data_IF_616024063190
#
_entry.id   IF_616024063190
#
_cell.length_a   1.000
_cell.length_b   1.000
_cell.length_c   1.000
_cell.angle_alpha   90.00
_cell.angle_beta   90.00
_cell.angle_gamma   90.00
#
_symmetry.space_group_name_H-M   'P 1'
#
loop_
_entity.id
_entity.type
_entity.pdbx_description
1 polymer ?
#
# COMPACT_ATOMS: atom_id res chain seq x y z
N UNK A 1 5.56 8.01 13.37
CA UNK A 1 5.79 6.86 14.77
C UNK A 1 4.08 6.18 14.69
N UNK A 2 2.81 7.01 14.31
CA UNK A 2 1.74 6.32 14.61
C UNK A 2 1.57 5.46 13.78
N UNK A 3 1.42 5.67 12.22
CA UNK A 3 1.36 4.53 10.96
C UNK A 3 2.18 2.92 11.39
N UNK A 4 3.76 4.17 11.65
CA UNK A 4 4.46 2.31 11.72
C UNK A 4 4.28 1.35 12.64
N UNK A 5 3.82 1.93 13.95
CA UNK A 5 2.79 0.98 15.18
C UNK A 5 1.51 0.80 14.69
N UNK A 6 0.52 1.35 13.76
CA UNK A 6 -0.49 0.76 13.43
C UNK A 6 -0.21 -0.23 12.45
N UNK A 7 0.60 -0.11 11.13
CA UNK A 7 0.95 -1.03 10.02
C UNK A 7 1.35 -2.38 10.38
N UNK A 8 2.56 -2.30 11.57
CA UNK A 8 3.08 -3.18 12.17
C UNK A 8 1.87 -4.46 13.03
N UNK A 9 1.18 -3.60 13.69
CA UNK A 9 0.31 -4.31 14.52
C UNK A 9 -0.74 -5.13 13.61
N UNK A 10 -1.60 -4.41 12.22
CA UNK A 10 -2.22 -5.09 11.64
C UNK A 10 -1.40 -5.90 10.63
N UNK A 11 -0.22 -6.13 10.23
CA UNK A 11 0.21 -7.04 9.56
C UNK A 11 0.87 -8.54 10.74
N UNK A 12 0.89 -8.13 11.99
CA UNK A 12 0.91 -8.86 12.72
C UNK A 12 -0.69 -9.71 12.66
N UNK A 13 -1.94 -9.12 13.07
CA UNK A 13 -2.80 -9.56 13.23
C UNK A 13 -3.05 -10.61 11.66
N UNK A 14 -2.75 -9.89 10.26
CA UNK A 14 -2.96 -10.71 9.18
C UNK A 14 -2.00 -12.55 9.18
N UNK A 15 -1.04 -12.33 9.83
CA UNK A 15 -0.36 -13.43 10.24
C UNK A 15 -1.28 -14.67 10.89
N UNK A 16 -1.81 -13.75 12.23
CA UNK A 16 -2.87 -15.08 12.65
C UNK A 16 -4.18 -14.97 11.86
N UNK A 17 -4.36 -14.93 10.98
CA UNK A 17 -5.60 -14.90 10.02
C UNK A 17 -6.64 -13.68 10.31
N UNK A 18 -6.06 -12.91 11.39
CA UNK A 18 -7.59 -12.00 11.54
C UNK A 18 -7.85 -11.29 10.67
N UNK A 19 -7.87 -11.20 9.06
CA UNK A 19 -7.48 -10.63 8.11
C UNK A 19 -8.86 -9.12 8.59
N UNK A 20 -10.03 -10.17 8.18
CA UNK A 20 -11.37 -8.78 8.37
C UNK A 20 -10.94 -7.77 9.47
N UNK A 21 -10.48 -7.72 10.28
CA UNK A 21 -10.55 -6.95 11.59
C UNK A 21 -9.23 -5.67 10.69
N UNK A 22 -8.45 -5.89 9.90
CA UNK A 22 -7.30 -5.44 9.34
C UNK A 22 -8.42 -4.62 8.42
N UNK A 23 -8.72 -5.18 7.40
CA UNK A 23 -9.98 -4.72 6.46
C UNK A 23 -10.63 -3.73 6.81
N UNK A 24 -11.78 -3.94 7.92
CA UNK A 24 -12.34 -3.31 8.35
C UNK A 24 -11.60 -1.59 9.25
N UNK A 25 -10.47 -1.83 9.35
CA UNK A 25 -9.47 -0.43 10.06
C UNK A 25 -9.16 -0.01 9.25
N UNK A 26 -8.89 -0.56 8.03
CA UNK A 26 -8.83 0.33 6.55
C UNK A 26 -9.30 0.91 5.91
N UNK A 27 -10.95 0.24 5.87
CA UNK A 27 -12.31 0.74 5.35
C UNK A 27 -12.47 2.06 5.95
N UNK A 28 -12.59 2.07 7.35
CA UNK A 28 -12.80 2.90 8.67
C UNK A 28 -12.47 3.97 8.25
N UNK A 29 -10.88 3.82 8.37
CA UNK A 29 -9.74 4.79 8.40
C UNK A 29 -9.87 5.46 6.66
N UNK A 30 -9.90 4.96 5.42
CA UNK A 30 -10.45 5.60 4.44
C UNK A 30 -11.76 6.62 4.14
N UNK A 31 -12.62 5.76 4.93
CA UNK A 31 -14.10 6.50 4.84
C UNK A 31 -14.11 7.30 5.63
N UNK A 32 -13.35 7.83 6.44
CA UNK A 32 -13.03 8.89 7.94
C UNK A 32 -12.03 10.07 6.78
N UNK A 33 -11.12 9.86 6.09
CA UNK A 33 -10.28 10.47 5.48
C UNK A 33 -10.62 11.10 4.02
N UNK A 34 -11.67 10.44 3.39
CA UNK A 34 -12.76 10.72 2.54
C UNK A 34 -13.37 12.24 2.88
N UNK A 35 -13.76 11.70 4.14
CA UNK A 35 -14.93 13.11 4.75
C UNK A 35 -14.42 14.14 5.52
N UNK A 36 -13.48 13.86 5.60
CA UNK A 36 -12.51 15.01 6.54
C UNK A 36 -11.77 15.91 5.23
N UNK A 37 -11.51 15.03 4.26
CA UNK A 37 -10.63 15.67 3.36
C UNK A 37 -12.00 16.37 2.48
N UNK A 38 -13.00 16.08 2.23
CA UNK A 38 -13.79 17.34 1.77
C UNK A 38 -14.59 17.94 2.25
N UNK A 39 -14.59 18.08 3.61
CA UNK A 39 -15.12 18.95 4.49
C UNK A 39 -13.72 20.08 4.07
N UNK A 40 -12.38 19.75 4.76
CA UNK A 40 -11.97 20.43 5.08
C UNK A 40 -10.40 20.89 3.64
N UNK A 41 -11.24 20.85 2.74
CA UNK A 41 -10.66 20.48 1.45
C UNK A 41 -11.47 21.97 0.56
N UNK A 42 -12.69 21.86 0.00
CA UNK A 42 -13.79 22.08 0.12
C UNK A 42 -14.53 23.24 0.85
N UNK A 43 -14.25 23.48 2.60
CA UNK A 43 -14.90 24.31 2.92
C UNK A 43 -16.58 23.72 3.38
N UNK A 44 -16.82 22.29 3.38
CA UNK A 44 -17.73 21.96 3.03
C UNK A 44 -18.49 22.35 4.92
N UNK A 45 -20.04 22.46 4.74
CA UNK A 45 -20.53 22.60 6.47
C UNK A 45 -19.67 24.15 7.10
N UNK A 46 -19.52 24.70 6.68
CA UNK A 46 -18.90 26.00 6.89
C UNK A 46 -17.30 26.19 7.61
N UNK A 47 -17.08 24.81 7.27
CA UNK A 47 -15.50 24.97 7.49
C UNK A 47 -14.51 25.53 6.71
N UNK A 48 -13.59 26.36 7.11
CA UNK A 48 -12.90 26.97 6.28
C UNK A 48 -11.90 25.94 5.31
N UNK A 49 -12.06 26.63 4.44
CA UNK A 49 -11.21 26.12 2.72
C UNK A 49 -9.74 25.96 3.02
N UNK A 50 -9.27 24.58 3.56
CA UNK A 50 -7.62 25.16 4.08
C UNK A 50 -6.95 24.38 2.48
N UNK A 51 -7.60 24.07 1.97
CA UNK A 51 -7.07 23.48 0.49
C UNK A 51 -6.15 21.95 1.25
N UNK A 52 -4.92 22.13 0.87
CA UNK A 52 -3.70 20.99 0.65
C UNK A 52 -3.61 21.23 2.72
N UNK A 53 -3.79 22.28 3.42
CA UNK A 53 -3.52 21.98 4.68
C UNK A 53 -4.67 20.72 5.23
N UNK A 54 -6.05 21.32 4.69
CA UNK A 54 -7.10 20.45 4.93
C UNK A 54 -6.61 18.75 5.00
N UNK A 55 -6.46 18.34 3.39
CA UNK A 55 -5.60 17.17 3.29
C UNK A 55 -4.57 16.62 4.12
N UNK A 56 -4.24 17.22 4.40
CA UNK A 56 -3.47 16.82 5.39
C UNK A 56 -3.77 16.50 7.15
N UNK A 57 -4.64 17.09 7.45
CA UNK A 57 -5.93 17.14 8.42
C UNK A 57 -6.09 15.77 8.38
N UNK A 58 -6.91 15.66 7.43
CA UNK A 58 -7.94 14.46 6.73
C UNK A 58 -6.28 13.53 7.11
N UNK A 59 -5.59 13.14 6.64
CA UNK A 59 -4.60 12.36 7.21
C UNK A 59 -4.42 11.72 7.91
N UNK A 60 -4.13 13.04 8.84
CA UNK A 60 -3.83 12.53 10.53
C UNK A 60 -4.45 12.14 11.20
N UNK A 61 -5.57 12.44 10.96
CA UNK A 61 -7.47 11.80 11.79
C UNK A 61 -7.59 10.65 10.99
N UNK A 62 -7.38 10.32 10.21
CA UNK A 62 -7.71 8.56 9.60
C UNK A 62 -6.31 7.85 10.55
N UNK A 63 -5.27 8.62 10.54
CA UNK A 63 -4.02 7.64 11.06
C UNK A 63 -4.18 7.47 12.94
N UNK A 64 -5.27 9.03 13.22
CA UNK A 64 -5.42 8.56 14.64
C UNK A 64 -6.44 7.47 15.11
N UNK A 65 -7.60 7.43 14.17
CA UNK A 65 -8.52 6.75 13.80
C UNK A 65 -8.08 4.82 13.90
N UNK A 66 -7.45 4.96 13.23
CA UNK A 66 -6.79 3.68 13.00
C UNK A 66 -5.83 3.11 14.46
N UNK A 67 -5.10 4.37 15.17
CA UNK A 67 -4.43 3.89 16.27
C UNK A 67 -5.39 3.46 17.05
N UNK A 68 -6.62 4.69 17.95
CA UNK A 68 -7.89 4.19 18.78
C UNK A 68 -8.49 2.88 18.12
N UNK A 69 -8.48 2.64 17.33
CA UNK A 69 -9.53 0.95 16.87
C UNK A 69 -7.94 0.18 17.14
N UNK A 70 -7.32 0.40 16.59
CA UNK A 70 -6.40 -0.96 17.05
C UNK A 70 -6.04 -0.87 18.26
N UNK A 71 -5.35 0.07 19.27
CA UNK A 71 -5.31 -0.24 20.84
C UNK A 71 -6.73 -0.78 21.64
N UNK A 72 -8.01 -0.39 20.94
CA UNK A 72 -9.27 -0.66 21.60
C UNK A 72 -10.00 -1.98 21.36
N UNK A 73 -8.83 -2.42 19.90
CA UNK A 73 -8.77 -3.51 19.91
C UNK A 73 -7.77 -4.87 20.05
N UNK A 74 -6.98 -4.40 20.09
CA UNK A 74 -5.42 -5.16 20.87
C UNK A 74 -5.70 -5.00 22.43
N UNK A 75 -6.39 -4.23 23.32
CA UNK A 75 -6.90 -4.09 24.74
C UNK A 75 -8.04 -5.13 24.73
N UNK A 76 -9.22 -5.49 24.52
CA UNK A 76 -10.64 -5.83 24.93
C UNK A 76 -10.87 -7.27 23.71
N UNK A 77 -10.13 -6.86 23.06
CA UNK A 77 -10.58 -8.40 22.00
C UNK A 77 -9.66 -9.25 21.23
N UNK A 78 -8.18 -8.69 21.04
CA UNK A 78 -7.19 -9.62 21.20
C UNK A 78 -6.67 -10.17 21.93
N UNK A 79 -6.99 -11.61 22.49
CA UNK A 79 -5.69 -11.95 23.86
C UNK A 79 -4.39 -12.81 23.00
N UNK A 80 -4.30 -12.49 21.47
CA UNK A 80 -3.33 -13.29 21.24
C UNK A 80 -2.22 -12.96 21.14
N UNK A 81 -2.41 -11.79 20.66
CA UNK A 81 -1.57 -10.67 20.36
C UNK A 81 -1.83 -9.31 21.01
N UNK A 82 -1.30 -9.55 22.56
CA UNK A 82 -1.43 -8.57 23.32
C UNK A 82 0.77 -7.61 23.25
N UNK A 83 0.30 -6.83 22.95
CA UNK A 83 1.58 -5.79 22.81
C UNK A 83 1.21 -5.41 24.53
N UNK A 84 2.66 -5.79 25.31
CA UNK A 84 3.09 -5.28 26.68
C UNK A 84 3.93 -4.30 26.30
N UNK A 85 3.56 -2.94 26.42
CA UNK A 85 4.54 -2.06 26.75
C UNK A 85 6.00 -2.21 27.36
N UNK A 86 6.33 -2.64 28.11
CA UNK A 86 7.55 -3.75 28.93
C UNK A 86 8.00 -4.32 27.89
N UNK A 87 7.44 -4.82 27.15
CA UNK A 87 8.48 -5.71 26.05
C UNK A 87 9.35 -4.78 24.70
N UNK A 88 8.80 -3.65 24.89
CA UNK A 88 9.29 -3.00 24.09
C UNK A 88 11.10 -2.11 24.30
N UNK A 89 11.21 -2.64 25.65
CA UNK A 89 12.49 -1.78 26.30
C UNK A 89 13.27 -2.80 26.77
N UNK A 90 12.78 -4.42 26.86
CA UNK A 90 13.74 -5.45 26.92
C UNK A 90 13.51 -6.40 25.36
N UNK A 91 14.07 -5.94 24.79
CA UNK A 91 14.13 -6.89 23.62
C UNK A 91 14.72 -8.58 23.66
N UNK A 92 14.82 -10.04 23.30
CA UNK A 92 15.15 -10.86 23.60
C UNK A 92 16.41 -10.78 22.68
N UNK A 93 17.28 -10.81 23.36
CA UNK A 93 18.97 -11.10 22.43
C UNK A 93 18.82 -11.81 20.87
N UNK A 94 18.09 -13.29 21.38
CA UNK A 94 18.07 -14.14 20.22
C UNK A 94 16.82 -13.70 18.99
N UNK A 95 15.76 -13.39 19.73
CA UNK A 95 14.89 -12.54 19.09
C UNK A 95 15.14 -11.23 17.61
N UNK A 96 15.98 -10.66 19.11
CA UNK A 96 16.85 -9.11 17.77
C UNK A 96 17.94 -10.02 16.70
N UNK A 97 18.29 -11.03 16.94
CA UNK A 97 19.12 -11.37 16.09
C UNK A 97 18.65 -12.31 15.01
N UNK A 98 17.66 -12.60 15.17
CA UNK A 98 16.91 -13.33 14.26
C UNK A 98 16.08 -12.12 13.14
N UNK A 99 15.38 -11.39 13.58
CA UNK A 99 14.77 -10.28 13.19
C UNK A 99 15.98 -9.24 12.18
N UNK A 100 16.89 -9.26 13.07
CA UNK A 100 18.16 -8.44 11.59
C UNK A 100 18.30 -9.42 11.22
N UNK A 101 18.51 -10.55 11.22
CA UNK A 101 18.88 -11.67 10.05
C UNK A 101 17.79 -11.91 8.99
N UNK A 102 16.71 -11.87 9.00
CA UNK A 102 15.55 -11.27 7.91
C UNK A 102 15.17 -10.42 7.78
N UNK A 103 15.44 -9.22 8.58
CA UNK A 103 14.69 -7.78 8.52
C UNK A 103 16.12 -7.36 7.09
N UNK A 104 17.41 -7.72 6.93
CA UNK A 104 18.52 -6.98 6.30
C UNK A 104 18.24 -7.06 4.69
N UNK A 105 17.67 -8.26 3.91
CA UNK A 105 17.95 -8.54 2.86
C UNK A 105 16.76 -7.46 2.35
N UNK A 106 15.19 -7.20 3.05
CA UNK A 106 14.19 -6.56 2.98
C UNK A 106 14.73 -5.01 2.99
N UNK A 107 15.34 -4.67 4.28
CA UNK A 107 15.89 -3.53 4.30
C UNK A 107 16.80 -2.82 3.00
N UNK A 108 17.47 -4.14 2.18
CA UNK A 108 18.57 -3.22 1.07
C UNK A 108 17.92 -3.35 0.11
N UNK A 109 16.52 -4.20 -0.26
CA UNK A 109 16.17 -4.18 -1.09
C UNK A 109 14.78 -2.92 -1.50
N UNK A 110 14.47 -2.45 -0.01
CA UNK A 110 13.47 -1.21 -0.36
C UNK A 110 14.04 0.18 -0.27
N UNK A 111 15.73 0.33 -0.05
CA UNK A 111 16.76 0.75 -0.56
C UNK A 111 16.69 1.20 -1.75
N UNK A 112 17.15 0.35 -1.88
CA UNK A 112 16.78 0.04 -3.91
C UNK A 112 16.13 0.65 -4.39
N UNK A 113 15.01 -0.08 -3.67
CA UNK A 113 13.56 0.74 -4.67
C UNK A 113 13.52 1.74 -4.30
N UNK A 114 13.40 2.52 -3.50
CA UNK A 114 13.24 4.27 -2.60
C UNK A 114 14.76 4.80 -3.59
N UNK A 115 15.69 4.39 -4.19
CA UNK A 115 17.01 4.74 -4.91
C UNK A 115 16.54 5.43 -6.27
N UNK A 116 16.11 4.05 -6.78
CA UNK A 116 15.23 3.85 -8.14
C UNK A 116 14.42 4.69 -8.59
N UNK A 117 13.49 4.84 -7.78
CA UNK A 117 12.13 5.56 -7.80
C UNK A 117 12.96 7.24 -7.56
N UNK A 118 13.47 7.70 -6.61
CA UNK A 118 14.25 8.63 -6.46
C UNK A 118 14.61 9.63 -8.00
N UNK A 119 15.59 8.31 -8.52
CA UNK A 119 16.50 8.64 -9.63
C UNK A 119 15.79 8.45 -10.77
N UNK A 120 14.59 7.87 -10.93
CA UNK A 120 13.43 7.74 -12.17
C UNK A 120 12.80 9.44 -11.75
N UNK A 121 12.52 10.17 -10.76
CA UNK A 121 11.73 11.24 -10.56
C UNK A 121 12.46 12.36 -11.01
N UNK A 122 14.02 12.02 -10.73
CA UNK A 122 14.71 13.48 -10.81
C UNK A 122 14.90 13.13 -12.65
N UNK A 123 15.17 12.02 -13.03
CA UNK A 123 15.07 12.09 -14.49
C UNK A 123 13.81 12.76 -15.38
N UNK A 124 12.90 12.47 -14.44
CA UNK A 124 11.56 13.31 -15.23
C UNK A 124 11.45 14.56 -15.07
N UNK A 125 11.68 15.07 -13.81
CA UNK A 125 12.05 16.37 -13.72
C UNK A 125 12.83 17.27 -14.73
N UNK A 126 14.17 16.48 -15.20
CA UNK A 126 14.94 16.88 -16.31
C UNK A 126 14.41 16.95 -17.58
N UNK A 127 13.10 16.57 -17.80
CA UNK A 127 12.97 16.44 -19.33
C UNK A 127 11.69 17.08 -19.40
N UNK A 128 11.46 18.10 -18.29
CA UNK A 128 10.48 19.23 -18.48
C UNK A 128 8.84 18.79 -17.50
N UNK A 129 8.30 19.90 -17.21
CA UNK A 129 6.91 19.77 -16.46
C UNK A 129 6.04 18.73 -17.11
N UNK A 130 5.95 18.90 -18.23
CA UNK A 130 4.93 18.03 -19.47
C UNK A 130 5.05 16.60 -19.24
N UNK A 131 6.52 15.89 -19.09
CA UNK A 131 7.10 15.02 -18.64
C UNK A 131 6.94 14.38 -17.19
N UNK A 132 6.58 15.49 -16.78
CA UNK A 132 6.63 14.89 -14.90
C UNK A 132 5.01 14.84 -14.78
N UNK A 133 3.77 15.65 -15.47
CA UNK A 133 2.56 15.76 -15.65
C UNK A 133 2.43 14.44 -15.86
N UNK A 134 2.64 14.05 -16.91
CA UNK A 134 2.10 12.90 -18.02
C UNK A 134 2.22 11.77 -17.08
N UNK A 135 3.77 11.85 -15.93
CA UNK A 135 3.89 10.57 -15.24
C UNK A 135 3.72 10.52 -14.13
N UNK A 136 2.71 11.40 -13.70
CA UNK A 136 1.96 11.18 -12.53
C UNK A 136 0.82 10.71 -12.56
N UNK A 137 0.16 11.29 -13.50
CA UNK A 137 -0.98 10.33 -14.46
C UNK A 137 -0.85 8.81 -14.54
N UNK A 138 0.35 8.47 -15.33
CA UNK A 138 0.67 7.23 -15.12
C UNK A 138 0.65 6.12 -14.00
N UNK A 139 1.23 6.88 -13.71
CA UNK A 139 1.78 6.33 -11.74
C UNK A 139 0.49 6.10 -11.10
N UNK A 140 -0.59 6.80 -11.25
CA UNK A 140 -1.86 6.73 -10.11
C UNK A 140 -2.59 5.19 -11.24
N UNK A 141 -2.55 5.47 -12.65
CA UNK A 141 -2.94 4.36 -13.26
C UNK A 141 -2.31 3.07 -12.95
N UNK A 142 -1.20 3.07 -12.96
CA UNK A 142 -0.45 1.81 -12.69
C UNK A 142 -0.58 1.49 -11.59
N UNK A 143 -0.17 2.15 -10.30
CA UNK A 143 -1.19 2.08 -9.04
C UNK A 143 -2.16 1.12 -8.44
N UNK A 144 -3.53 1.67 -9.70
CA UNK A 144 -4.84 1.36 -10.13
C UNK A 144 -4.53 -0.21 -10.56
N UNK A 145 -4.35 -0.39 -11.63
CA UNK A 145 -3.71 -1.43 -11.91
C UNK A 145 -3.25 -2.83 -11.11
N UNK A 146 -1.92 -2.06 -9.87
CA UNK A 146 -1.43 -3.00 -9.07
C UNK A 146 -2.41 -3.59 -8.16
N UNK A 147 -3.14 -3.01 -7.80
CA UNK A 147 -3.90 -3.10 -6.57
C UNK A 147 -4.41 -4.63 -6.29
N UNK A 148 -4.90 -4.87 -7.76
CA UNK A 148 -5.56 -6.99 -7.32
C UNK A 148 -4.03 -7.68 -7.57
N UNK A 149 -3.15 -7.18 -8.10
CA UNK A 149 -1.56 -7.77 -7.82
C UNK A 149 -1.08 -8.15 -6.12
N UNK A 150 -1.35 -6.79 -5.84
CA UNK A 150 -0.51 -6.81 -4.73
C UNK A 150 -1.53 -7.52 -3.30
N UNK A 151 -3.08 -7.55 -3.83
CA UNK A 151 -3.81 -8.74 -3.26
C UNK A 151 -3.46 -9.73 -3.26
N UNK A 152 -3.03 -10.29 -4.27
CA UNK A 152 -2.79 -12.10 -4.50
C UNK A 152 -1.66 -11.89 -3.46
N UNK A 153 -0.42 -10.90 -4.06
CA UNK A 153 1.07 -10.89 -2.99
C UNK A 153 0.69 -11.62 -1.93
N UNK A 154 -0.22 -10.62 -0.92
CA UNK A 154 -0.39 -10.63 0.43
C UNK A 154 -1.43 -11.73 0.46
N UNK A 155 -2.26 -12.40 0.27
CA UNK A 155 -2.64 -13.67 0.17
C UNK A 155 -1.94 -14.55 0.02
N UNK A 156 -0.76 -14.75 -0.76
CA UNK A 156 -0.14 -15.85 -1.44
C UNK A 156 1.33 -15.70 -0.09
N UNK A 157 1.33 -15.15 0.44
CA UNK A 157 2.28 -14.86 1.73
C UNK A 157 1.73 -15.30 2.83
N UNK A 158 0.57 -14.76 3.03
CA UNK A 158 -0.24 -15.35 4.11
C UNK A 158 -0.87 -16.90 4.25
N UNK A 159 -0.76 -17.88 3.15
CA UNK A 159 -1.03 -19.01 2.67
C UNK A 159 -0.07 -20.00 2.66
N UNK A 160 1.12 -19.70 1.93
CA UNK A 160 2.17 -20.13 1.85
C UNK A 160 2.73 -20.33 3.01
N UNK A 161 3.20 -18.98 3.99
CA UNK A 161 3.62 -18.69 5.02
C UNK A 161 3.28 -20.23 6.12
N UNK A 162 1.94 -19.76 5.94
CA UNK A 162 0.79 -20.52 7.07
C UNK A 162 1.64 -22.02 6.48
N UNK A 163 1.31 -22.70 5.63
CA UNK A 163 1.51 -23.78 4.78
C UNK A 163 2.89 -24.80 5.62
N UNK A 164 4.21 -23.60 5.37
CA UNK A 164 5.64 -23.98 5.36
C UNK A 164 5.57 -24.20 7.02
N UNK A 165 4.87 -22.93 8.42
CA UNK A 165 5.03 -23.25 9.71
C UNK A 165 4.09 -24.06 10.06
N UNK A 166 3.15 -24.92 9.00
CA UNK A 166 2.39 -26.15 9.91
C UNK A 166 3.58 -27.64 9.10
N UNK A 167 4.34 -27.09 8.72
CA UNK A 167 5.52 -28.09 7.80
C UNK A 167 4.49 -29.01 6.88
N UNK A 168 3.84 -28.64 6.20
CA UNK A 168 3.34 -29.10 4.55
C UNK A 168 3.85 -28.73 3.65
N UNK A 169 5.16 -28.83 3.38
CA UNK A 169 5.58 -28.56 2.18
C UNK A 169 5.00 -28.79 0.72
N UNK A 170 4.76 -30.30 0.38
CA UNK A 170 3.66 -30.38 -0.70
C UNK A 170 2.55 -28.90 -0.96
N UNK A 171 1.69 -29.03 0.32
CA UNK A 171 0.61 -27.89 0.03
C UNK A 171 1.07 -26.27 -0.50
N UNK A 172 2.50 -25.93 0.51
CA UNK A 172 2.74 -24.65 0.20
C UNK A 172 3.53 -24.54 -1.24
N UNK A 173 4.24 -25.81 -1.79
CA UNK A 173 3.85 -25.61 -3.33
C UNK A 173 3.09 -25.42 -4.10
N UNK A 174 2.04 -26.69 -3.81
CA UNK A 174 0.61 -25.93 -4.48
C UNK A 174 0.22 -24.54 -4.91
N UNK A 175 0.14 -24.43 -3.60
CA UNK A 175 0.26 -22.80 -3.27
C UNK A 175 0.72 -21.85 -4.17
N UNK A 176 2.23 -22.24 -4.26
CA UNK A 176 2.62 -20.99 -4.98
C UNK A 176 2.35 -21.49 -6.71
N UNK A 177 2.42 -22.36 -7.00
CA UNK A 177 2.29 -22.79 -8.38
C UNK A 177 0.79 -22.31 -8.83
N UNK A 178 -0.12 -22.51 -8.20
CA UNK A 178 -1.75 -21.97 -8.26
C UNK A 178 -1.16 -20.01 -7.86
N UNK A 179 -0.81 -19.62 -7.03
CA UNK A 179 -0.39 -18.25 -6.96
C UNK A 179 0.43 -17.11 -7.82
N UNK A 180 0.98 -18.18 -8.83
CA UNK A 180 2.14 -17.28 -9.84
C UNK A 180 1.08 -17.49 -10.93
N UNK A 181 0.21 -18.52 -11.41
CA UNK A 181 -0.76 -18.51 -12.34
C UNK A 181 -1.79 -17.72 -12.09
N UNK A 182 -2.23 -17.23 -11.11
CA UNK A 182 -3.20 -15.97 -10.25
C UNK A 182 -2.53 -14.97 -10.82
N UNK A 183 -1.50 -14.97 -10.36
CA UNK A 183 -0.69 -13.40 -10.59
C UNK A 183 -0.21 -13.15 -12.27
N UNK A 184 -0.42 -13.94 -12.86
CA UNK A 184 -0.06 -14.05 -14.21
C UNK A 184 -1.44 -13.54 -15.17
N UNK A 185 -2.32 -14.39 -14.83
CA UNK A 185 -3.52 -14.02 -14.84
C UNK A 185 -3.97 -12.48 -14.98
N UNK A 186 -3.84 -12.38 -12.97
CA UNK A 186 -4.05 -11.12 -13.26
C UNK A 186 -3.57 -9.32 -13.21
N UNK A 187 -2.06 -9.92 -14.11
CA UNK A 187 -1.12 -9.13 -14.71
C UNK A 187 -1.96 -8.69 -15.63
N UNK A 188 -1.87 -9.94 -16.76
CA UNK A 188 -2.16 -9.77 -18.29
C UNK A 188 -3.87 -9.07 -18.09
N UNK A 189 -4.90 -9.35 -17.28
CA UNK A 189 -5.98 -8.57 -17.30
C UNK A 189 -5.54 -7.41 -17.01
N UNK A 190 -5.41 -6.71 -15.90
CA UNK A 190 -4.70 -5.49 -15.87
C UNK A 190 -3.64 -4.65 -16.98
N UNK A 191 -3.24 -5.86 -17.87
CA UNK A 191 -2.71 -4.76 -18.42
C UNK A 191 -3.73 -4.57 -20.04
N UNK A 192 -4.38 -5.47 -20.03
CA UNK A 192 -5.44 -5.48 -21.07
C UNK A 192 -6.23 -4.02 -21.05
N UNK A 193 -6.83 -4.09 -19.49
CA UNK A 193 -8.07 -2.78 -19.05
C UNK A 193 -7.04 -1.50 -19.19
N UNK A 194 -5.74 -1.81 -19.03
CA UNK A 194 -5.28 -0.06 -18.89
C UNK A 194 -4.48 0.39 -20.77
N UNK A 195 -4.70 -1.26 -21.65
CA UNK A 195 -4.45 -0.54 -22.92
C UNK A 195 -5.66 -0.27 -23.71
N UNK A 196 -6.54 -0.85 -23.03
CA UNK A 196 -8.20 -0.61 -23.94
C UNK A 196 -8.59 0.95 -23.20
N UNK A 197 -8.39 1.13 -22.12
CA UNK A 197 -8.74 2.68 -21.37
C UNK A 197 -7.57 3.59 -21.84
N UNK A 198 -6.36 2.70 -22.28
CA UNK A 198 -5.57 4.21 -22.69
C UNK A 198 -5.62 5.57 -23.89
N UNK A 199 -7.18 5.42 -24.47
CA UNK A 199 -7.20 6.23 -25.86
C UNK A 199 -8.17 6.88 -25.04
N UNK A 200 -8.77 6.30 -24.05
CA UNK A 200 -9.75 7.14 -23.74
C UNK A 200 -9.48 8.44 -22.45
N UNK A 201 -8.45 7.59 -21.43
CA UNK A 201 -7.84 8.64 -20.79
C UNK A 201 -6.95 9.59 -21.24
N UNK A 202 -6.48 9.75 -22.24
CA UNK A 202 -5.80 10.63 -23.29
C UNK A 202 -6.75 11.56 -23.77
N UNK A 203 -7.70 11.16 -24.09
CA UNK A 203 -8.96 11.97 -25.07
C UNK A 203 -9.59 13.06 -23.54
N UNK A 204 -9.68 12.52 -22.25
CA UNK A 204 -10.76 13.20 -21.00
C UNK A 204 -9.75 14.29 -20.51
N UNK A 205 -8.23 13.53 -20.51
CA UNK A 205 -7.54 14.41 -19.71
C UNK A 205 -7.06 15.81 -20.39
N UNK A 206 -7.33 15.89 -21.59
CA UNK A 206 -6.86 17.08 -22.69
C UNK A 206 -5.38 17.27 -22.92
N UNK A 207 -4.91 16.14 -22.81
CA UNK A 207 -3.24 16.15 -22.94
C UNK A 207 -2.95 16.54 -24.38
N UNK A 208 -2.32 17.59 -24.84
CA UNK A 208 -2.04 17.94 -26.27
C UNK A 208 -0.66 18.07 -26.58
N UNK A 209 0.12 17.71 -27.87
CA UNK A 209 1.44 17.84 -27.84
C UNK A 209 2.28 16.55 -27.32
N UNK A 210 3.42 17.13 -27.08
CA UNK A 210 4.40 16.17 -26.36
C UNK A 210 4.10 15.36 -24.86
N UNK A 211 3.39 16.01 -23.82
CA UNK A 211 2.63 15.43 -23.00
C UNK A 211 1.48 14.57 -22.98
N UNK A 212 0.46 13.85 -24.44
CA UNK A 212 -0.13 13.01 -25.07
C UNK A 212 0.89 11.98 -25.09
N UNK A 213 1.73 12.10 -26.01
CA UNK A 213 2.94 11.29 -26.73
C UNK A 213 4.14 11.07 -25.28
N UNK A 214 4.24 11.33 -24.39
CA UNK A 214 5.01 10.71 -22.84
C UNK A 214 3.67 10.02 -22.26
N UNK A 215 2.53 10.22 -22.05
CA UNK A 215 1.49 9.47 -21.44
C UNK A 215 1.07 8.18 -22.17
N UNK A 216 1.45 8.04 -23.50
CA UNK A 216 1.13 7.31 -23.99
C UNK A 216 1.79 5.92 -23.96
N UNK A 217 3.18 6.57 -24.00
CA UNK A 217 4.28 5.98 -24.10
C UNK A 217 4.57 5.34 -22.63
N UNK A 218 4.23 5.94 -21.30
CA UNK A 218 4.45 5.46 -20.35
C UNK A 218 3.06 4.64 -19.71
N UNK A 219 2.02 4.59 -20.47
CA UNK A 219 1.17 3.31 -20.66
C UNK A 219 1.41 1.93 -21.02
N UNK A 220 2.72 2.20 -21.72
CA UNK A 220 2.67 0.77 -22.75
C UNK A 220 3.62 0.14 -21.92
N UNK A 221 4.55 0.72 -21.10
CA UNK A 221 6.30 0.31 -20.33
C UNK A 221 5.00 0.03 -18.90
#
# INVERSE_FOLDING_TARGET
PIAAYTMTYLNLLKSVEKVVISTVVYASSLGLNVIVNAIFIYGLFGAPALGVRGAAIGTLSARCLELVIVIFYSRYRCKEVRVHPGMIFHPDKILTKDFFYYAYPVIINEVLWGVGYSANTAIMGRLGSSAVAANSVAQVIRQLSMVVGFGVSNAAAILIGKAIGEKREELAEDYAKKFIWLSVVCGVAGSLVVLLIRPFIVGILGFEGMSAVYLSNFLII
#
